data_IF_734997603438
#
_entry.id   IF_734997603438
#
_cell.length_a   1.000
_cell.length_b   1.000
_cell.length_c   1.000
_cell.angle_alpha   90.00
_cell.angle_beta   90.00
_cell.angle_gamma   90.00
#
_symmetry.space_group_name_H-M   'P 1'
#
loop_
_entity.id
_entity.type
_entity.pdbx_description
1 polymer ?
#
# COMPACT_ATOMS: atom_id res chain seq x y z
N UNK A 1 -7.95 -7.22 -33.15
CA UNK A 1 -8.73 -7.43 -31.68
C UNK A 1 -9.87 -6.47 -32.24
N UNK A 2 -11.01 -6.84 -32.10
CA UNK A 2 -12.45 -5.98 -31.73
C UNK A 2 -12.30 -5.09 -30.50
N UNK A 3 -12.51 -3.90 -31.11
CA UNK A 3 -12.66 -2.92 -29.81
C UNK A 3 -13.87 -2.77 -29.47
N UNK A 4 -14.01 -2.66 -28.43
CA UNK A 4 -15.46 -2.64 -27.07
C UNK A 4 -15.36 -1.51 -26.67
N UNK A 5 -16.37 -0.84 -26.04
CA UNK A 5 -16.96 0.19 -25.25
C UNK A 5 -16.81 -0.47 -23.75
N UNK A 6 -16.47 -0.35 -23.00
CA UNK A 6 -16.30 -1.10 -21.38
C UNK A 6 -16.55 0.20 -20.27
N UNK A 7 -17.90 0.00 -19.54
CA UNK A 7 -17.82 0.83 -18.66
C UNK A 7 -17.01 0.27 -17.25
N UNK A 8 -16.12 1.53 -17.01
CA UNK A 8 -15.73 1.42 -15.64
C UNK A 8 -16.22 2.12 -14.65
N UNK A 9 -16.63 1.38 -13.07
CA UNK A 9 -17.29 2.30 -12.39
C UNK A 9 -16.24 2.29 -11.24
N UNK A 10 -16.16 3.92 -10.91
CA UNK A 10 -14.71 4.28 -10.13
C UNK A 10 -13.89 4.84 -10.58
N UNK A 11 -13.66 6.20 -10.29
CA UNK A 11 -11.96 6.56 -10.96
C UNK A 11 -11.11 6.64 -9.89
N UNK A 12 -11.26 5.41 -8.57
CA UNK A 12 -10.18 5.24 -7.87
C UNK A 12 -9.11 4.96 -8.49
N UNK A 13 -8.30 4.57 -8.02
CA UNK A 13 -6.39 3.86 -8.82
C UNK A 13 -7.04 2.29 -9.13
N UNK A 14 -7.70 1.41 -9.08
CA UNK A 14 -8.11 0.03 -9.61
C UNK A 14 -8.87 0.76 -11.14
N UNK A 15 -9.68 1.88 -10.33
CA UNK A 15 -10.38 1.91 -12.07
C UNK A 15 -9.84 2.67 -13.02
N UNK A 16 -9.00 3.34 -13.06
CA UNK A 16 -8.13 3.89 -13.67
C UNK A 16 -7.21 2.92 -14.38
N UNK A 17 -6.55 2.02 -13.25
CA UNK A 17 -4.97 1.16 -13.78
C UNK A 17 -6.25 0.30 -15.14
N UNK A 18 -7.19 -0.06 -14.53
CA UNK A 18 -8.34 -0.88 -14.89
C UNK A 18 -8.26 -0.41 -16.60
N UNK A 19 -8.87 0.82 -16.84
CA UNK A 19 -8.90 1.35 -18.21
C UNK A 19 -8.19 2.27 -18.94
N UNK A 20 -7.03 2.10 -18.12
CA UNK A 20 -5.64 2.30 -18.84
C UNK A 20 -5.05 1.27 -19.55
N UNK A 21 -5.45 -0.06 -18.76
CA UNK A 21 -5.02 -1.03 -19.80
C UNK A 21 -5.77 -1.63 -20.47
N UNK A 22 -7.03 -1.24 -20.54
CA UNK A 22 -8.05 -1.52 -21.76
C UNK A 22 -7.79 -0.52 -22.74
N UNK A 23 -7.97 0.76 -22.25
CA UNK A 23 -7.70 1.98 -23.53
C UNK A 23 -6.22 1.14 -24.45
N UNK A 24 -5.47 0.99 -24.01
CA UNK A 24 -3.51 0.53 -24.48
C UNK A 24 -4.15 -1.14 -25.40
N UNK A 25 -4.95 -1.55 -25.21
CA UNK A 25 -5.21 -3.04 -25.61
C UNK A 25 -6.23 -2.88 -26.79
N UNK A 26 -6.93 -1.07 -27.26
CA UNK A 26 -7.54 -1.04 -27.98
C UNK A 26 -8.36 -0.78 -27.69
N UNK A 27 -9.40 -1.02 -26.33
CA UNK A 27 -10.50 -0.52 -26.35
C UNK A 27 -11.08 0.77 -25.96
N UNK A 28 -12.49 1.12 -25.67
CA UNK A 28 -12.98 2.17 -25.63
C UNK A 28 -13.09 2.46 -24.23
N UNK A 29 -12.60 2.37 -22.97
CA UNK A 29 -13.34 2.35 -21.79
C UNK A 29 -14.10 4.06 -21.41
N UNK A 30 -15.05 3.73 -20.86
CA UNK A 30 -16.18 4.85 -20.50
C UNK A 30 -15.78 4.47 -18.68
N UNK A 31 -15.09 6.16 -17.68
CA UNK A 31 -14.89 5.99 -16.30
C UNK A 31 -16.21 6.69 -16.01
N UNK A 32 -17.37 6.11 -14.99
CA UNK A 32 -18.00 6.92 -13.93
C UNK A 32 -17.87 7.46 -12.84
N UNK A 33 -17.56 8.48 -12.19
CA UNK A 33 -17.21 9.04 -11.02
C UNK A 33 -18.53 9.85 -10.39
N UNK A 34 -18.82 9.22 -9.34
CA UNK A 34 -19.38 10.07 -8.56
C UNK A 34 -18.93 11.04 -8.10
N UNK A 35 -17.75 11.16 -7.90
CA UNK A 35 -17.03 12.74 -6.93
C UNK A 35 -16.80 13.54 -8.11
N UNK A 36 -16.10 14.66 -8.00
CA UNK A 36 -16.03 16.40 -9.24
C UNK A 36 -14.30 15.89 -9.39
N UNK A 37 -13.43 14.89 -8.62
CA UNK A 37 -12.23 14.43 -9.18
C UNK A 37 -11.83 12.88 -9.13
N UNK A 38 -11.20 12.61 -9.58
CA UNK A 38 -10.25 11.32 -9.66
C UNK A 38 -9.76 10.86 -8.14
N UNK A 39 -9.36 9.56 -8.20
CA UNK A 39 -8.67 9.14 -6.86
C UNK A 39 -9.21 8.40 -6.18
N UNK A 40 -10.61 8.91 -5.80
CA UNK A 40 -11.25 8.15 -4.45
C UNK A 40 -10.46 8.07 -2.95
N UNK A 41 -10.04 6.61 -2.64
CA UNK A 41 -9.59 7.01 -1.52
C UNK A 41 -7.60 7.81 -1.70
N UNK A 42 -7.16 7.62 -3.29
CA UNK A 42 -6.15 8.48 -2.98
C UNK A 42 -6.13 9.67 -3.13
N UNK A 43 -7.17 10.65 -3.34
CA UNK A 43 -7.72 11.80 -3.84
C UNK A 43 -6.78 12.74 -3.07
N UNK A 44 -6.61 13.62 -3.16
CA UNK A 44 -6.58 14.88 -2.10
C UNK A 44 -7.66 16.33 -2.24
N UNK A 45 -7.36 16.92 -0.95
CA UNK A 45 -7.96 17.91 -0.66
C UNK A 45 -6.79 19.15 -0.91
N UNK A 46 -7.43 20.08 -0.68
CA UNK A 46 -6.84 21.71 -0.39
C UNK A 46 -6.87 22.21 1.12
N UNK A 47 -5.57 22.16 1.62
CA UNK A 47 -5.86 22.46 3.25
C UNK A 47 -5.21 23.61 3.04
N UNK A 48 -5.74 24.97 3.11
CA UNK A 48 -4.97 25.97 3.26
C UNK A 48 -3.82 26.68 2.02
N UNK A 49 -4.32 25.96 0.51
CA UNK A 49 -3.12 26.30 -0.39
C UNK A 49 -2.34 24.96 -1.14
N UNK A 50 -2.70 23.95 0.88
CA UNK A 50 -1.70 22.81 0.12
C UNK A 50 -2.53 21.34 -0.38
N UNK A 51 -2.31 20.59 -0.74
CA UNK A 51 -2.93 20.08 -1.57
C UNK A 51 -2.25 18.64 -0.62
N UNK A 52 -3.45 18.03 -0.05
CA UNK A 52 -3.06 17.28 1.05
C UNK A 52 -3.75 15.80 0.59
N UNK A 53 -3.21 14.20 0.64
CA UNK A 53 -4.22 13.25 0.55
C UNK A 53 -4.76 12.65 1.57
N UNK A 54 -5.86 12.37 0.88
CA UNK A 54 -6.69 11.79 2.17
C UNK A 54 -6.62 11.22 2.54
N UNK A 55 -5.69 10.12 2.70
CA UNK A 55 -5.03 9.35 3.43
C UNK A 55 -3.40 9.08 2.95
N UNK A 56 -2.23 9.06 4.17
CA UNK A 56 -1.18 8.68 3.70
C UNK A 56 -1.10 7.33 2.74
N UNK A 57 -0.11 7.91 1.64
CA UNK A 57 0.85 7.28 0.76
C UNK A 57 2.09 6.95 0.81
N UNK A 58 2.90 5.52 0.58
CA UNK A 58 4.34 5.66 0.22
C UNK A 58 4.50 4.45 -0.55
N UNK A 59 5.24 4.71 -0.92
CA UNK A 59 5.95 3.42 -2.06
C UNK A 59 7.13 2.50 -1.90
N UNK A 60 7.10 1.21 -2.02
CA UNK A 60 8.21 0.68 -1.58
C UNK A 60 9.18 0.01 -3.23
N UNK A 61 10.75 0.10 -3.24
CA UNK A 61 11.13 -0.30 -4.13
C UNK A 61 10.47 -1.83 -4.57
N UNK A 62 9.54 -2.98 -3.93
CA UNK A 62 9.16 -3.74 -4.34
C UNK A 62 7.72 -3.58 -5.38
N UNK A 63 7.56 -2.32 -5.02
CA UNK A 63 6.01 -2.12 -6.20
C UNK A 63 6.58 -1.92 -7.20
N UNK A 64 6.98 -2.80 -8.02
CA UNK A 64 7.19 -2.96 -9.44
C UNK A 64 6.22 -2.79 -10.43
N UNK A 65 5.05 -3.31 -10.39
CA UNK A 65 3.91 -3.04 -11.18
C UNK A 65 3.76 -1.47 -11.09
N UNK A 66 3.49 -0.64 -10.07
CA UNK A 66 3.38 0.17 -9.86
C UNK A 66 4.61 1.36 -10.58
N UNK A 67 5.86 0.88 -10.38
CA UNK A 67 7.52 2.15 -10.63
C UNK A 67 7.05 1.74 -12.36
N UNK A 68 6.78 0.22 -12.93
CA UNK A 68 6.71 0.50 -14.50
C UNK A 68 5.56 1.13 -15.05
N UNK A 69 4.37 1.31 -14.49
CA UNK A 69 3.52 2.21 -14.90
C UNK A 69 4.15 3.53 -14.55
N UNK A 70 4.63 4.19 -13.62
CA UNK A 70 5.41 5.71 -13.83
C UNK A 70 6.58 5.25 -15.33
N UNK A 71 7.03 4.41 -15.35
CA UNK A 71 8.09 4.37 -16.50
C UNK A 71 6.99 4.24 -18.35
N UNK A 72 6.05 3.83 -17.94
CA UNK A 72 5.07 3.94 -19.00
C UNK A 72 4.50 5.18 -19.52
N UNK A 73 4.05 5.64 -18.33
CA UNK A 73 3.61 7.24 -18.68
C UNK A 73 4.66 8.46 -18.60
N UNK A 74 5.85 7.78 -18.34
CA UNK A 74 6.83 8.97 -18.75
C UNK A 74 7.36 9.81 -17.16
N UNK A 75 6.84 9.48 -16.29
CA UNK A 75 7.13 10.33 -14.92
C UNK A 75 7.79 9.94 -14.05
N UNK A 76 8.64 8.60 -13.71
CA UNK A 76 9.18 8.00 -13.30
C UNK A 76 10.53 8.98 -12.28
N UNK A 77 10.51 10.11 -13.18
CA UNK A 77 11.79 11.08 -12.78
C UNK A 77 10.99 12.10 -11.86
N UNK A 78 10.13 11.92 -11.49
CA UNK A 78 8.98 12.38 -10.17
C UNK A 78 9.19 11.36 -9.31
N UNK A 79 9.24 10.50 -9.00
CA UNK A 79 10.05 9.47 -8.08
C UNK A 79 10.89 10.30 -6.90
N UNK A 80 10.34 10.34 -5.64
CA UNK A 80 12.05 10.80 -4.46
C UNK A 80 11.78 9.98 -3.55
N UNK A 81 12.71 8.91 -3.16
CA UNK A 81 13.10 8.30 -2.91
C UNK A 81 14.15 8.41 -1.14
N UNK A 82 13.93 8.17 -0.15
CA UNK A 82 14.09 8.60 0.88
C UNK A 82 14.87 7.70 2.43
N UNK A 83 15.30 7.51 2.85
CA UNK A 83 15.72 6.66 4.00
C UNK A 83 14.68 7.33 5.48
N UNK A 84 13.82 6.36 5.90
CA UNK A 84 12.86 6.74 6.84
C UNK A 84 13.92 6.18 8.20
N UNK A 85 13.23 6.67 9.19
CA UNK A 85 13.54 6.48 10.47
C UNK A 85 12.08 6.25 10.98
N UNK A 86 12.15 5.06 11.48
CA UNK A 86 11.47 4.51 12.07
C UNK A 86 11.20 4.33 13.66
N UNK A 87 10.57 4.96 14.90
CA UNK A 87 10.66 5.07 16.12
C UNK A 87 9.19 4.61 16.42
N UNK A 88 9.12 3.58 18.02
CA UNK A 88 8.19 3.27 18.81
C UNK A 88 8.33 3.63 20.02
N UNK A 89 7.36 4.21 20.21
CA UNK A 89 6.73 4.71 21.54
C UNK A 89 6.52 3.48 22.67
N UNK A 90 7.33 3.44 23.38
CA UNK A 90 7.15 2.42 24.41
C UNK A 90 7.64 2.94 25.82
N UNK A 91 6.47 2.47 26.66
CA UNK A 91 6.63 3.40 28.35
C UNK A 91 7.34 4.64 28.67
N UNK A 92 6.96 5.39 27.91
CA UNK A 92 7.01 7.03 27.78
C UNK A 92 8.53 6.99 27.27
N UNK A 93 8.94 6.00 26.28
CA UNK A 93 10.20 6.63 25.70
C UNK A 93 10.20 6.07 24.05
N UNK A 94 10.62 7.01 23.40
CA UNK A 94 10.86 6.53 21.84
C UNK A 94 12.29 6.31 21.38
N UNK A 95 12.27 5.22 21.38
CA UNK A 95 13.21 4.14 20.97
C UNK A 95 13.05 3.87 19.00
N UNK A 96 14.38 3.65 18.91
CA UNK A 96 14.41 3.48 17.33
C UNK A 96 14.04 1.50 17.22
N UNK A 97 13.10 2.13 16.33
CA UNK A 97 12.52 0.68 15.45
C UNK A 97 12.96 0.53 13.97
N UNK A 98 12.53 -0.79 13.23
CA UNK A 98 12.70 -0.61 11.50
C UNK A 98 14.03 -1.66 11.08
N UNK A 99 14.61 -2.01 12.20
CA UNK A 99 16.09 -2.40 11.75
C UNK A 99 16.48 -3.83 12.76
N UNK A 100 17.01 -4.40 12.37
CA UNK A 100 17.64 -5.42 13.24
C UNK A 100 18.59 -4.77 14.43
N UNK A 101 19.90 -4.00 14.17
CA UNK A 101 20.23 -3.16 15.67
C UNK A 101 19.32 -2.60 16.38
N UNK A 102 17.97 -1.89 16.21
CA UNK A 102 16.79 -1.25 16.70
C UNK A 102 16.09 -2.69 17.88
N UNK A 103 15.90 -3.58 17.13
CA UNK A 103 14.92 -4.45 17.53
C UNK A 103 15.74 -5.41 19.23
N UNK A 104 17.42 -5.57 18.29
CA UNK A 104 18.12 -5.94 19.66
C UNK A 104 18.26 -5.08 20.87
N UNK A 105 18.04 -3.89 20.64
CA UNK A 105 18.39 -2.87 21.31
C UNK A 105 17.02 -2.47 22.24
N UNK A 106 15.96 -2.68 21.81
CA UNK A 106 14.45 -2.81 22.09
C UNK A 106 14.60 -3.00 23.52
N UNK A 107 14.11 -2.15 24.46
CA UNK A 107 13.70 -2.81 25.65
C UNK A 107 12.58 -3.68 26.06
N UNK A 108 11.73 -3.50 25.26
CA UNK A 108 10.37 -3.78 25.47
C UNK A 108 10.42 -5.61 25.10
N UNK A 109 11.11 -6.14 25.13
CA UNK A 109 11.47 -7.85 24.73
C UNK A 109 12.70 -7.93 25.05
N UNK A 110 12.13 -9.51 25.74
CA UNK A 110 13.24 -10.89 26.18
C UNK A 110 14.20 -10.78 24.60
N UNK A 111 15.15 -11.52 24.55
CA UNK A 111 15.91 -12.08 23.68
C UNK A 111 15.36 -13.00 22.72
N UNK A 112 14.39 -14.01 23.15
CA UNK A 112 13.83 -15.02 22.60
C UNK A 112 13.11 -14.43 21.80
N UNK A 113 11.84 -13.49 22.20
CA UNK A 113 11.21 -12.89 21.17
C UNK A 113 11.66 -12.15 20.41
N UNK A 114 12.69 -11.31 20.89
CA UNK A 114 13.77 -11.09 19.69
C UNK A 114 13.97 -11.45 18.45
N UNK A 115 14.38 -12.95 19.07
CA UNK A 115 14.68 -13.66 18.06
C UNK A 115 13.61 -14.28 16.74
N UNK A 116 12.37 -14.67 17.92
CA UNK A 116 11.49 -15.25 17.15
C UNK A 116 10.64 -14.01 16.10
N UNK A 117 10.57 -12.35 16.43
CA UNK A 117 10.17 -11.36 15.93
C UNK A 117 10.97 -11.42 14.89
N UNK A 118 12.64 -11.84 14.81
CA UNK A 118 13.73 -11.55 13.59
C UNK A 118 13.17 -12.33 12.56
N UNK A 119 13.01 -14.00 13.02
CA UNK A 119 13.21 -14.75 12.18
C UNK A 119 11.78 -14.92 11.49
N UNK A 120 10.33 -14.29 12.46
CA UNK A 120 9.47 -14.39 11.12
C UNK A 120 9.54 -13.12 10.33
N UNK A 121 9.77 -12.45 10.53
CA UNK A 121 10.26 -10.77 9.98
C UNK A 121 10.87 -11.22 8.58
N UNK A 122 12.17 -12.07 8.64
CA UNK A 122 12.90 -12.53 7.52
C UNK A 122 12.23 -13.97 6.41
N UNK A 123 11.73 -14.79 7.19
CA UNK A 123 10.72 -15.96 6.82
C UNK A 123 9.62 -15.42 5.88
N UNK A 124 8.98 -14.34 6.02
CA UNK A 124 8.28 -13.74 5.67
C UNK A 124 8.73 -12.81 4.26
N UNK A 125 10.16 -12.26 4.69
CA UNK A 125 10.60 -11.83 3.01
C UNK A 125 11.26 -13.13 2.07
N UNK A 126 11.34 -14.34 2.25
CA UNK A 126 11.39 -15.43 1.62
C UNK A 126 10.29 -16.34 0.83
N UNK A 127 9.24 -15.96 1.23
CA UNK A 127 7.88 -16.60 1.47
C UNK A 127 7.23 -16.33 -0.13
N UNK A 128 6.94 -16.84 -0.82
CA UNK A 128 6.15 -16.18 -2.00
C UNK A 128 4.75 -16.39 -2.32
N UNK A 129 4.48 -17.98 -2.20
CA UNK A 129 3.16 -17.99 -1.99
C UNK A 129 2.29 -17.53 -0.43
N UNK A 130 1.55 -17.01 -1.03
CA UNK A 130 0.08 -16.37 0.03
C UNK A 130 -0.76 -17.38 0.13
N UNK A 131 -1.52 -18.43 -0.61
CA UNK A 131 -2.08 -19.26 -0.31
C UNK A 131 -2.39 -19.77 0.80
N UNK A 132 -1.56 -20.30 1.39
CA UNK A 132 -1.33 -21.40 2.09
C UNK A 132 -1.90 -20.14 3.72
N UNK A 133 -1.74 -19.18 3.73
CA UNK A 133 -1.62 -18.26 4.60
C UNK A 133 -2.80 -17.26 4.63
N UNK A 134 -3.99 -17.47 3.42
CA UNK A 134 -5.14 -16.76 3.16
C UNK A 134 -6.33 -16.93 4.05
N UNK A 135 -6.33 -18.79 4.39
CA UNK A 135 -7.66 -19.16 5.03
C UNK A 135 -7.12 -18.76 6.66
N UNK A 136 -5.95 -18.74 7.40
CA UNK A 136 -5.66 -18.50 8.44
C UNK A 136 -5.94 -17.04 9.14
N UNK A 137 -6.45 -16.98 10.08
CA UNK A 137 -6.54 -16.24 10.94
C UNK A 137 -5.41 -14.79 11.59
N UNK A 138 -5.18 -13.93 11.46
CA UNK A 138 -4.20 -13.13 11.20
C UNK A 138 -3.21 -13.14 13.21
N UNK A 139 -4.24 -12.56 13.67
CA UNK A 139 -3.68 -12.62 15.19
C UNK A 139 -3.32 -13.86 15.35
N UNK A 140 -3.55 -15.01 15.77
CA UNK A 140 -3.72 -16.37 15.70
C UNK A 140 -2.13 -16.99 15.18
N UNK A 141 -1.79 -16.49 13.64
CA UNK A 141 -0.97 -16.51 13.26
C UNK A 141 0.19 -16.26 13.47
N UNK A 142 0.52 -14.43 13.89
CA UNK A 142 1.63 -13.66 14.38
C UNK A 142 2.20 -14.23 15.69
N UNK A 143 0.87 -14.54 16.92
CA UNK A 143 0.70 -14.70 17.61
C UNK A 143 1.88 -16.35 18.04
N UNK A 144 0.90 -17.12 17.27
CA UNK A 144 2.10 -18.09 17.15
C UNK A 144 3.58 -18.10 16.63
N UNK A 145 3.94 -17.30 15.76
CA UNK A 145 5.32 -16.98 15.14
C UNK A 145 6.19 -16.61 16.45
N UNK A 146 5.58 -14.59 16.63
CA UNK A 146 6.61 -14.17 17.67
C UNK A 146 6.26 -14.21 19.19
N UNK A 147 5.50 -15.29 19.25
CA UNK A 147 4.99 -15.67 20.67
C UNK A 147 4.59 -14.19 21.45
N UNK A 148 3.60 -14.66 22.97
CA UNK A 148 2.75 -13.52 23.26
C UNK A 148 3.33 -12.40 23.48
N UNK A 149 4.63 -12.47 24.19
CA UNK A 149 5.31 -11.14 24.43
C UNK A 149 5.38 -9.99 23.23
N UNK A 150 6.17 -10.92 22.15
CA UNK A 150 6.17 -9.86 21.14
C UNK A 150 4.62 -9.58 20.54
N UNK A 151 3.50 -10.29 20.25
CA UNK A 151 2.13 -9.62 19.75
C UNK A 151 1.49 -9.00 20.84
N UNK A 152 1.77 -8.99 22.39
CA UNK A 152 1.50 -8.12 23.15
C UNK A 152 1.69 -6.28 22.80
N UNK A 153 3.12 -6.47 22.58
CA UNK A 153 3.78 -5.48 22.72
C UNK A 153 3.90 -4.54 21.81
N UNK A 154 3.67 -5.55 20.23
CA UNK A 154 4.23 -5.21 19.13
C UNK A 154 2.92 -5.10 17.94
N UNK A 155 1.71 -5.94 18.09
CA UNK A 155 1.32 -5.85 17.46
C UNK A 155 -0.40 -6.07 17.96
N UNK A 156 -0.86 -5.92 19.08
CA UNK A 156 -2.11 -6.08 19.80
C UNK A 156 -2.57 -4.34 19.61
N UNK A 157 -2.01 -3.88 20.00
CA UNK A 157 -2.44 -2.21 19.72
C UNK A 157 -2.59 -1.49 18.42
N UNK A 158 -1.92 -2.26 17.70
CA UNK A 158 -2.13 -2.26 16.05
C UNK A 158 -3.27 -2.97 15.69
N UNK A 159 -3.64 -4.21 16.17
CA UNK A 159 -4.57 -4.85 15.76
C UNK A 159 -6.07 -4.40 16.04
N UNK A 160 -6.24 -3.69 17.62
CA UNK A 160 -7.13 -3.22 18.31
C UNK A 160 -7.46 -1.87 17.33
N UNK A 161 -6.51 -0.65 16.94
CA UNK A 161 -6.58 0.56 16.99
C UNK A 161 -7.10 1.18 15.44
N UNK A 162 -6.49 -0.18 14.99
CA UNK A 162 -6.18 0.12 13.37
C UNK A 162 -7.48 -1.02 12.41
N UNK A 163 -7.93 -2.23 13.03
CA UNK A 163 -9.09 -2.83 12.49
C UNK A 163 -10.03 -3.02 13.19
N UNK A 164 -10.04 -2.68 14.67
CA UNK A 164 -11.41 -2.82 15.48
C UNK A 164 -11.66 -4.29 15.50
N UNK A 165 -13.05 -3.70 15.35
CA UNK A 165 -14.18 -4.95 15.17
C UNK A 165 -13.63 -5.97 13.69
N UNK A 166 -12.78 -5.47 12.62
CA UNK A 166 -12.65 -6.53 11.81
C UNK A 166 -11.15 -7.36 12.52
N UNK A 167 -10.51 -6.96 13.74
CA UNK A 167 -9.63 -7.73 13.51
C UNK A 167 -9.26 -9.31 13.41
N UNK A 168 -10.13 -10.05 13.71
CA UNK A 168 -10.50 -11.23 14.28
C UNK A 168 -10.82 -11.51 12.70
N UNK A 169 -11.22 -10.96 11.47
CA UNK A 169 -11.11 -11.40 10.33
C UNK A 169 -10.24 -11.78 9.37
N UNK A 170 -9.24 -10.96 9.77
CA UNK A 170 -7.65 -10.67 9.25
C UNK A 170 -7.14 -12.18 8.80
N UNK A 171 -7.35 -12.28 7.19
CA UNK A 171 -6.25 -13.26 6.77
C UNK A 171 -4.51 -13.32 6.73
N UNK A 172 -3.88 -13.49 7.29
CA UNK A 172 -2.43 -13.73 7.54
C UNK A 172 -1.73 -13.34 6.24
N UNK A 173 -2.42 -13.69 5.32
CA UNK A 173 -1.86 -13.49 3.84
C UNK A 173 -1.66 -12.23 3.73
N UNK A 174 -2.58 -11.35 4.01
CA UNK A 174 -2.87 -9.77 4.59
C UNK A 174 -1.68 -9.27 5.25
N UNK A 175 -1.31 -9.44 6.29
CA UNK A 175 -0.73 -9.26 7.08
C UNK A 175 1.00 -9.72 6.67
N UNK A 176 0.95 -11.24 6.48
CA UNK A 176 2.40 -11.31 5.29
C UNK A 176 2.61 -10.49 4.35
N UNK A 177 1.84 -10.02 3.70
CA UNK A 177 2.38 -9.14 2.29
C UNK A 177 2.66 -7.81 3.14
N UNK A 178 2.03 -7.43 3.70
CA UNK A 178 2.73 -6.16 4.39
C UNK A 178 4.13 -6.06 4.54
N UNK A 179 4.22 -7.18 5.96
CA UNK A 179 5.71 -7.35 6.18
C UNK A 179 6.76 -7.67 5.19
N UNK A 180 6.73 -8.48 4.17
CA UNK A 180 7.11 -9.11 3.08
C UNK A 180 7.22 -7.52 2.23
N UNK A 181 6.72 -6.89 1.66
CA UNK A 181 6.42 -5.61 1.01
C UNK A 181 7.75 -4.73 1.70
N UNK A 182 7.34 -4.44 3.13
CA UNK A 182 8.12 -3.23 3.84
C UNK A 182 9.74 -4.24 3.63
N UNK A 183 9.62 -5.37 4.00
CA UNK A 183 11.07 -6.05 4.14
C UNK A 183 11.97 -6.00 3.31
N UNK A 184 11.41 -6.30 1.63
CA UNK A 184 11.99 -5.75 0.51
C UNK A 184 12.51 -4.59 0.06
N UNK A 185 11.62 -3.52 0.90
CA UNK A 185 12.04 -1.95 0.86
C UNK A 185 12.66 -1.79 1.41
N UNK A 186 14.28 -2.22 0.61
CA UNK A 186 15.72 -1.83 1.69
C UNK A 186 16.64 -1.51 0.89
N UNK A 187 17.58 -0.52 1.02
CA UNK A 187 18.95 -0.57 0.67
C UNK A 187 19.96 -1.36 1.17
N UNK A 188 20.07 -1.98 2.40
CA UNK A 188 20.54 -2.93 2.87
C UNK A 188 19.90 -3.38 4.08
N UNK A 189 20.21 -4.50 4.87
CA UNK A 189 19.48 -5.05 6.11
C UNK A 189 19.17 -4.03 7.52
N UNK A 190 19.67 -2.84 7.15
CA UNK A 190 20.10 -1.61 8.21
C UNK A 190 19.45 -0.53 7.93
N UNK A 191 19.25 -0.29 6.76
CA UNK A 191 18.47 1.14 5.46
C UNK A 191 16.97 0.61 4.96
N UNK A 192 16.27 1.10 5.73
CA UNK A 192 14.76 0.94 5.25
C UNK A 192 14.85 2.30 3.84
N UNK A 193 14.17 1.69 2.74
CA UNK A 193 13.81 3.13 2.05
C UNK A 193 12.64 2.93 1.34
N UNK A 194 11.43 3.95 1.60
CA UNK A 194 10.55 4.31 0.90
C UNK A 194 10.39 6.07 0.35
N UNK A 195 9.47 5.27 -0.80
CA UNK A 195 9.36 6.56 -1.66
C UNK A 195 7.90 7.08 -1.70
N UNK A 196 8.12 8.78 -2.38
CA UNK A 196 6.75 9.39 -2.47
C UNK A 196 6.93 10.00 -3.90
N UNK A 197 5.54 9.61 -4.62
CA UNK A 197 5.49 10.99 -6.06
C UNK A 197 5.38 12.30 -5.52
N UNK A 198 6.36 13.05 -6.04
CA UNK A 198 6.33 14.74 -6.12
C UNK A 198 4.62 15.13 -6.44
N UNK A 199 4.35 15.62 -6.49
CA UNK A 199 2.67 16.04 -6.49
C UNK A 199 2.00 15.05 -6.17
N UNK A 200 1.96 14.31 -4.86
CA UNK A 200 1.19 13.16 -4.68
C UNK A 200 0.62 11.97 -5.31
N UNK A 201 0.02 11.40 -5.07
CA UNK A 201 -1.08 10.56 -5.89
C UNK A 201 -1.86 11.40 -7.15
N UNK A 202 -2.06 12.59 -6.73
CA UNK A 202 -3.15 12.88 -7.96
C UNK A 202 -1.95 13.29 -9.56
N UNK A 203 -0.52 13.38 -9.35
CA UNK A 203 0.58 13.13 -10.35
C UNK A 203 0.34 11.58 -10.94
N UNK A 204 0.08 10.33 -10.80
CA UNK A 204 0.24 9.40 -11.05
C UNK A 204 -1.66 9.36 -11.61
N UNK A 205 -2.42 10.00 -10.90
CA UNK A 205 -4.34 9.56 -11.50
C UNK A 205 -4.31 10.86 -12.43
N UNK A 206 -3.66 11.98 -13.03
CA UNK A 206 -4.01 13.08 -13.79
C UNK A 206 -3.38 11.98 -15.05
N UNK A 207 -2.09 11.36 -15.26
CA UNK A 207 -1.20 10.97 -16.14
C UNK A 207 -1.95 9.78 -16.51
N UNK A 208 -2.67 8.82 -15.99
CA UNK A 208 -3.02 7.68 -16.22
C UNK A 208 -4.80 8.14 -16.60
N UNK A 209 -5.37 9.27 -16.61
CA UNK A 209 -6.37 9.87 -17.33
C UNK A 209 -6.28 10.61 -18.62
N UNK A 210 -5.14 11.09 -18.58
CA UNK A 210 -4.86 11.97 -19.76
C UNK A 210 -4.26 10.44 -20.71
N UNK A 211 -3.82 9.66 -20.62
CA UNK A 211 -3.47 8.57 -21.36
C UNK A 211 -4.50 7.63 -21.60
N UNK A 212 -5.94 7.67 -20.45
CA UNK A 212 -6.97 7.03 -21.23
C UNK A 212 -7.55 7.58 -22.11
N UNK A 213 -7.71 9.01 -22.08
CA UNK A 213 -8.50 9.82 -23.23
C UNK A 213 -7.74 10.14 -23.93
N UNK A 214 -5.96 10.07 -24.23
CA UNK A 214 -5.48 9.88 -25.65
C UNK A 214 -5.63 8.68 -26.37
N UNK A 215 -5.88 7.67 -25.53
CA UNK A 215 -5.93 6.50 -26.69
C UNK A 215 -7.53 6.44 -26.80
N UNK A 216 -8.63 7.31 -26.65
CA UNK A 216 -10.07 7.13 -27.07
C UNK A 216 -10.91 6.18 -25.75
N UNK A 217 -10.90 6.43 -24.69
CA UNK A 217 -11.55 6.21 -23.61
C UNK A 217 -11.92 7.66 -23.21
N UNK A 218 -12.79 7.60 -21.80
CA UNK A 218 -13.60 8.68 -21.37
C UNK A 218 -13.46 8.70 -20.09
N UNK A 219 -13.55 9.87 -19.20
CA UNK A 219 -13.85 9.77 -17.89
C UNK A 219 -14.79 11.29 -17.73
N UNK A 220 -15.82 10.48 -17.11
CA UNK A 220 -16.99 11.43 -16.81
C UNK A 220 -17.04 11.60 -15.10
N UNK A 221 -16.21 12.53 -14.35
CA UNK A 221 -16.84 12.89 -13.19
C UNK A 221 -18.17 13.84 -12.71
N UNK A 222 -18.59 13.92 -11.32
CA UNK A 222 -19.68 14.19 -11.21
C UNK A 222 -21.06 13.14 -11.87
N UNK A 223 -20.64 11.90 -12.15
CA UNK A 223 -21.29 10.92 -12.69
C UNK A 223 -22.03 9.52 -11.70
N UNK A 224 -22.60 9.77 -10.70
CA UNK A 224 -22.96 8.90 -9.45
C UNK A 224 -23.59 7.58 -10.52
N UNK A 225 -22.94 6.11 -10.40
CA UNK A 225 -24.23 5.48 -11.05
C UNK A 225 -25.30 4.26 -9.84
N UNK A 226 -26.48 4.33 -10.75
CA UNK A 226 -27.22 3.94 -9.41
C UNK A 226 -27.79 2.26 -9.79
N UNK A 227 -27.96 2.31 -10.87
CA UNK A 227 -28.14 0.54 -11.05
C UNK A 227 -27.36 0.12 -12.31
N UNK A 228 -27.14 -1.28 -12.81
CA UNK A 228 -26.78 -1.87 -13.30
C UNK A 228 -27.70 -2.67 -13.81
N UNK A 229 -28.10 -2.53 -15.36
CA UNK A 229 -28.77 -3.43 -15.76
C UNK A 229 -28.87 -4.42 -16.97
#
# INVERSE_FOLDING_TARGET
>A
MSSHSIAVLGAGPMGLAAAYQLARDGHRPVIFEADDRVGGMTASFDFNGLAIERYYHFHCTSDHAFLQMLDELGIADRMRWTETKMGYFYRNRLQPWGNPIALLKFSGLSLIAKFRYGLHAFLCTRRNDWRPLDPLEATGWIRHWVGHEAYEVQWRTLFDYKFYEYAHGLSAAWIWSRVRRIGRSRYNLFREKLGYLEGGSTTLLEAMKADIERHGGAVRLASPVSKVV
#
